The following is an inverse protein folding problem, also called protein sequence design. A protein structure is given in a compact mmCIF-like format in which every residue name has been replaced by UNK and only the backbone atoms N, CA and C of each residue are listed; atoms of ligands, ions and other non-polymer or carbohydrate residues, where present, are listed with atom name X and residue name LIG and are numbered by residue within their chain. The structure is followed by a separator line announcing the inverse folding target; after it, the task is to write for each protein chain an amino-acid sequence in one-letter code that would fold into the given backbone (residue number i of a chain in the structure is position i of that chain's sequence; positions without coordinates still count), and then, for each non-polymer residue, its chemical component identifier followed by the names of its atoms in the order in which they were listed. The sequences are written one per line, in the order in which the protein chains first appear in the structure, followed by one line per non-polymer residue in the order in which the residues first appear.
data_IF_363107801868
#
_entry.id   IF_363107801868
#
_cell.length_a   1.000
_cell.length_b   1.000
_cell.length_c   1.000
_cell.angle_alpha   90.00
_cell.angle_beta   90.00
_cell.angle_gamma   90.00
#
_symmetry.space_group_name_H-M   'P 1'
#
loop_
_entity.id
_entity.type
_entity.pdbx_description
1 polymer ?
#
# COMPACT_ATOMS: atom_id res chain seq x y z
N UNK A 1 -11.77 18.39 -12.90
CA UNK A 1 -11.90 17.87 -11.86
C UNK A 1 -10.46 18.03 -11.28
N UNK A 2 -9.94 18.48 -9.92
CA UNK A 2 -8.54 18.44 -9.56
C UNK A 2 -8.71 17.64 -8.65
N UNK A 3 -7.59 17.01 -8.66
CA UNK A 3 -6.81 15.41 -8.33
C UNK A 3 -6.53 15.57 -6.76
N UNK A 4 -7.88 15.23 -5.82
CA UNK A 4 -7.52 14.98 -4.68
C UNK A 4 -6.02 13.95 -4.01
N UNK A 5 -5.21 14.79 -3.26
CA UNK A 5 -4.11 14.14 -2.71
C UNK A 5 -4.13 12.45 -2.04
N UNK A 6 -3.91 11.39 -2.29
CA UNK A 6 -4.23 10.08 -2.49
C UNK A 6 -3.69 10.03 -1.13
N UNK A 7 -3.83 9.52 0.06
CA UNK A 7 -3.74 9.31 1.38
C UNK A 7 -2.91 7.61 1.57
N UNK A 8 -4.41 7.16 1.15
CA UNK A 8 -3.10 5.66 1.18
C UNK A 8 -3.59 4.74 -0.11
N UNK A 9 -2.97 4.06 -0.86
CA UNK A 9 -3.31 2.90 -2.04
C UNK A 9 -2.74 1.79 -0.85
N UNK A 10 -4.32 0.96 -1.06
CA UNK A 10 -4.34 -0.36 -0.30
C UNK A 10 -4.74 -1.47 -1.35
N UNK A 11 -3.40 -2.45 -1.58
CA UNK A 11 -2.85 -3.07 -2.68
C UNK A 11 -3.48 -4.89 -2.13
N UNK A 12 -4.91 -5.51 -2.37
CA UNK A 12 -5.34 -6.60 -1.38
C UNK A 12 -6.12 -6.92 -2.33
N UNK A 13 -5.96 -8.51 -2.70
CA UNK A 13 -6.90 -9.00 -3.91
C UNK A 13 -8.19 -9.78 -2.56
N UNK A 14 -7.80 -9.95 -1.40
CA UNK A 14 -8.72 -10.54 -0.26
C UNK A 14 -9.85 -9.62 -0.24
N UNK A 15 -10.88 -9.95 -0.72
CA UNK A 15 -11.96 -8.76 0.08
C UNK A 15 -12.89 -8.42 1.15
N UNK A 16 -12.16 -9.81 2.23
CA UNK A 16 -12.98 -9.91 3.47
C UNK A 16 -11.39 -9.16 4.81
N UNK A 17 -9.96 -8.69 3.97
CA UNK A 17 -9.28 -8.86 4.40
C UNK A 17 -9.13 -6.67 4.34
N UNK A 18 -9.44 -6.88 2.99
CA UNK A 18 -9.97 -4.96 2.38
C UNK A 18 -10.69 -4.57 2.97
N UNK A 19 -11.72 -4.89 3.30
CA UNK A 19 -12.68 -4.38 4.24
C UNK A 19 -12.66 -4.36 5.56
N UNK A 20 -11.75 -4.83 6.33
CA UNK A 20 -11.20 -5.11 7.71
C UNK A 20 -10.93 -3.74 8.07
N UNK A 21 -9.67 -4.07 6.68
CA UNK A 21 -8.51 -2.56 6.70
C UNK A 21 -9.60 -1.06 6.54
N UNK A 22 -10.06 -1.58 5.78
CA UNK A 22 -11.05 0.30 4.98
C UNK A 22 -11.98 0.25 6.70
N UNK A 23 -12.41 -0.43 7.10
CA UNK A 23 -13.35 -0.21 7.96
C UNK A 23 -12.38 0.11 9.51
N UNK A 24 -11.25 -0.73 9.55
CA UNK A 24 -10.32 0.29 10.79
C UNK A 24 -10.17 1.74 10.64
N UNK A 25 -9.75 2.21 9.45
CA UNK A 25 -9.05 2.94 8.71
C UNK A 25 -10.17 4.08 8.93
N UNK A 26 -11.37 3.71 8.68
CA UNK A 26 -12.78 4.51 9.12
C UNK A 26 -12.65 5.14 9.92
N UNK A 27 -12.99 4.11 10.87
CA UNK A 27 -13.14 4.48 12.35
C UNK A 27 -12.47 5.42 12.84
N UNK A 28 -11.22 5.73 12.95
CA UNK A 28 -10.19 6.51 13.03
C UNK A 28 -10.48 7.83 11.93
N UNK A 29 -10.97 7.94 11.05
CA UNK A 29 -11.37 8.93 10.19
C UNK A 29 -9.69 9.03 9.46
N UNK A 30 -9.32 7.53 8.93
CA UNK A 30 -7.90 7.86 7.94
C UNK A 30 -8.01 7.32 7.12
N UNK A 31 -9.45 6.56 6.54
CA UNK A 31 -9.73 6.57 4.90
C UNK A 31 -10.28 7.42 4.07
N UNK A 32 -9.59 8.73 4.76
CA UNK A 32 -9.97 9.52 3.42
C UNK A 32 -9.25 9.71 2.23
N UNK A 33 -9.84 9.21 1.02
CA UNK A 33 -8.93 9.50 -0.17
C UNK A 33 -7.96 8.04 -0.26
N UNK A 34 -8.90 7.19 0.20
CA UNK A 34 -7.87 5.70 0.53
C UNK A 34 -8.71 5.39 -1.00
N UNK A 35 -7.39 4.68 -1.99
CA UNK A 35 -7.78 3.85 -2.96
C UNK A 35 -7.69 2.06 -2.58
N UNK A 36 -8.40 1.44 -3.09
CA UNK A 36 -8.53 -0.04 -2.88
C UNK A 36 -8.48 -0.41 -4.53
N UNK A 37 -7.29 -1.09 -4.91
CA UNK A 37 -6.85 -2.01 -5.99
C UNK A 37 -6.54 -3.37 -5.33
N UNK A 38 -7.28 -4.50 -6.48
CA UNK A 38 -7.38 -5.68 -6.09
C UNK A 38 -6.24 -7.01 -6.41
N UNK A 39 -5.06 -6.15 -7.69
CA UNK A 39 -4.40 -6.89 -7.69
C UNK A 39 -3.30 -5.70 -8.56
N UNK A 40 -1.85 -6.81 -8.40
CA UNK A 40 -0.36 -6.16 -8.31
C UNK A 40 -0.82 -5.55 -10.08
N UNK A 41 -0.90 -6.21 -11.08
CA UNK A 41 -1.30 -5.45 -12.38
C UNK A 41 -1.65 -4.02 -12.15
N UNK A 42 -3.04 -4.00 -11.85
CA UNK A 42 -3.67 -3.17 -11.24
C UNK A 42 -3.18 -1.81 -10.75
N UNK A 43 -2.41 -2.54 -9.76
CA UNK A 43 -1.29 -1.29 -9.11
C UNK A 43 -0.46 -0.60 -9.66
N UNK A 44 -0.04 -0.94 -10.42
CA UNK A 44 1.58 -0.65 -11.34
C UNK A 44 0.64 0.40 -12.59
N UNK A 45 -0.50 -0.19 -13.26
CA UNK A 45 -0.95 1.37 -14.04
C UNK A 45 -1.54 1.99 -13.07
N UNK A 46 -2.22 1.94 -11.60
CA UNK A 46 -2.50 2.66 -11.18
C UNK A 46 -1.03 4.17 -11.09
N UNK A 47 0.23 3.47 -10.15
CA UNK A 47 1.29 4.36 -9.78
C UNK A 47 1.47 5.03 -11.04
N UNK A 48 1.31 4.11 -12.20
CA UNK A 48 2.52 4.78 -13.63
C UNK A 48 1.87 5.56 -14.45
N UNK A 49 0.54 5.69 -13.59
CA UNK A 49 -0.93 6.32 -14.88
C UNK A 49 -0.92 5.79 -16.22
N UNK A 50 -0.81 4.07 -16.33
CA UNK A 50 -1.17 4.14 -17.53
C UNK A 50 -2.68 3.17 -17.50
N UNK A 51 -2.75 2.18 -18.22
CA UNK A 51 -3.98 1.34 -18.70
C UNK A 51 -5.33 2.40 -18.43
N UNK A 52 -6.09 1.62 -17.82
CA UNK A 52 -7.42 2.42 -17.23
C UNK A 52 -7.20 3.73 -16.38
N UNK A 53 -6.00 3.82 -15.87
CA UNK A 53 -5.48 4.93 -15.11
C UNK A 53 -4.98 6.02 -15.63
N UNK A 54 -4.68 5.84 -17.42
CA UNK A 54 -4.06 7.12 -18.10
C UNK A 54 -4.86 8.05 -17.83
N UNK A 55 -3.96 9.46 -18.01
CA UNK A 55 -4.26 10.53 -17.51
C UNK A 55 -4.41 10.90 -16.20
N UNK A 56 -3.41 9.87 -15.32
CA UNK A 56 -3.58 10.65 -13.62
C UNK A 56 -2.51 10.97 -14.03
N UNK A 57 -1.85 11.69 -12.46
CA UNK A 57 -0.91 12.76 -12.62
C UNK A 57 0.42 11.65 -11.82
N UNK A 58 1.23 11.14 -12.38
CA UNK A 58 1.99 10.39 -11.41
C UNK A 58 2.95 10.75 -10.51
N UNK A 59 2.71 12.28 -10.72
CA UNK A 59 3.11 13.20 -9.59
C UNK A 59 2.42 13.21 -7.97
N UNK A 60 0.93 12.93 -8.41
CA UNK A 60 0.01 12.42 -6.94
C UNK A 60 0.35 11.22 -6.35
N UNK A 61 1.18 11.26 -5.82
CA UNK A 61 1.54 10.01 -5.32
C UNK A 61 0.62 9.64 -3.68
N UNK A 62 0.24 8.28 -3.69
CA UNK A 62 -0.21 8.03 -1.99
C UNK A 62 1.25 8.53 -0.99
N UNK A 63 0.67 8.98 0.50
CA UNK A 63 1.89 8.49 1.39
C UNK A 63 2.36 7.21 1.96
N UNK A 64 1.09 6.38 1.77
CA UNK A 64 1.27 5.17 1.89
C UNK A 64 1.00 4.14 0.82
N UNK A 65 1.55 2.84 0.59
CA UNK A 65 1.02 1.90 -0.37
C UNK A 65 1.11 0.52 1.04
N UNK A 66 -0.51 0.02 1.32
CA UNK A 66 -0.24 -0.82 2.06
C UNK A 66 -0.67 -2.25 0.89
N UNK A 67 0.32 -3.24 0.93
CA UNK A 67 0.38 -4.13 -0.36
C UNK A 67 1.00 -5.58 0.00
N UNK A 68 -0.31 -6.40 -0.55
CA UNK A 68 0.04 -8.26 0.13
C UNK A 68 0.68 -8.40 -0.83
N UNK A 69 1.70 -9.52 -0.09
CA UNK A 69 2.36 -10.45 -1.26
C UNK A 69 1.98 -11.52 -2.28
N UNK A 70 0.93 -11.71 -1.61
CA UNK A 70 0.44 -13.05 -2.21
C UNK A 70 -1.07 -12.90 -3.00
N UNK A 71 -0.84 -12.19 -4.50
CA UNK A 71 -1.96 -11.60 -5.29
C UNK A 71 -2.10 -11.88 -6.58
N UNK A 72 -2.98 -12.52 -7.38
CA UNK A 72 -2.92 -13.37 -8.73
C UNK A 72 -2.42 -11.83 -9.81
N UNK A 73 -1.65 -12.62 -10.66
CA UNK A 73 -1.26 -12.08 -12.17
C UNK A 73 0.22 -11.38 -11.61
N UNK A 74 0.28 -10.65 -10.60
CA UNK A 74 1.53 -10.04 -10.24
C UNK A 74 1.56 -10.18 -8.19
N UNK A 75 2.74 -10.28 -7.89
CA UNK A 75 3.12 -10.76 -6.74
C UNK A 75 3.09 -8.89 -6.22
N UNK A 76 3.11 -9.03 -4.75
CA UNK A 76 3.61 -8.29 -3.73
C UNK A 76 4.88 -7.57 -4.38
N UNK A 77 6.20 -8.80 -4.15
CA UNK A 77 7.26 -8.63 -4.23
C UNK A 77 7.87 -7.89 -5.44
N UNK A 78 7.13 -8.18 -6.66
CA UNK A 78 6.97 -8.18 -8.07
C UNK A 78 6.89 -6.39 -8.18
N UNK A 79 5.70 -6.23 -7.14
CA UNK A 79 5.06 -4.68 -7.60
C UNK A 79 5.53 -3.71 -6.90
N UNK A 80 6.38 -4.05 -5.57
CA UNK A 80 7.21 -3.39 -4.59
C UNK A 80 8.79 -2.98 -5.29
N UNK A 81 9.08 -4.01 -6.30
CA UNK A 81 10.43 -3.83 -6.76
C UNK A 81 10.14 -3.02 -8.08
N UNK A 82 9.03 -3.03 -8.84
CA UNK A 82 9.15 -1.96 -9.93
C UNK A 82 8.62 -0.90 -9.14
N UNK A 83 8.06 -0.38 -8.42
CA UNK A 83 8.16 0.79 -7.44
C UNK A 83 9.51 1.65 -7.31
N UNK A 84 10.32 0.48 -6.43
CA UNK A 84 11.40 0.80 -5.85
C UNK A 84 12.46 1.60 -6.65
N UNK A 85 12.24 0.81 -8.24
CA UNK A 85 13.41 0.76 -9.18
C UNK A 85 13.06 2.07 -9.68
N UNK A 86 12.17 2.82 -9.97
CA UNK A 86 11.70 4.14 -11.30
C UNK A 86 12.11 5.13 -10.28
N UNK A 87 12.76 5.93 -10.56
CA UNK A 87 13.19 7.46 -9.82
C UNK A 87 11.93 8.18 -9.13
N UNK A 88 10.94 8.26 -10.33
CA UNK A 88 9.57 8.73 -10.02
C UNK A 88 8.93 8.71 -8.56
N UNK A 89 8.90 6.92 -8.61
CA UNK A 89 8.01 6.17 -7.50
C UNK A 89 8.77 5.58 -6.07
N UNK A 90 9.88 5.73 -6.67
CA UNK A 90 11.22 5.14 -5.03
C UNK A 90 10.94 5.51 -4.01
N UNK A 91 10.25 6.82 -3.96
CA UNK A 91 10.35 7.36 -2.34
C UNK A 91 9.24 7.01 -1.89
N UNK A 92 8.11 6.57 -2.48
CA UNK A 92 6.63 5.89 -1.58
C UNK A 92 7.28 4.89 -0.36
N UNK A 93 6.20 5.26 0.65
CA UNK A 93 6.48 4.31 1.41
C UNK A 93 5.57 3.27 1.00
N UNK A 94 5.64 1.97 1.71
CA UNK A 94 5.92 1.04 1.53
C UNK A 94 5.37 -0.05 2.45
N UNK A 95 4.44 -0.50 3.01
CA UNK A 95 4.15 -1.37 4.22
C UNK A 95 3.73 -2.63 3.64
N UNK A 96 4.07 -3.71 3.46
CA UNK A 96 3.80 -4.97 3.41
C UNK A 96 3.17 -5.48 4.14
N UNK A 97 1.47 -5.74 3.89
CA UNK A 97 0.66 -6.20 4.89
C UNK A 97 -0.15 -7.80 4.23
N UNK A 98 0.73 -8.79 4.86
CA UNK A 98 0.81 -10.04 4.31
C UNK A 98 0.56 -11.30 5.66
N UNK A 99 -0.37 -12.46 5.30
CA UNK A 99 -0.09 -13.65 6.45
C UNK A 99 1.47 -14.32 6.42
N UNK A 100 1.90 -14.05 5.17
CA UNK A 100 3.12 -14.94 5.11
C UNK A 100 4.10 -14.70 6.91
N UNK A 101 5.02 -15.68 7.10
CA UNK A 101 5.66 -15.21 8.24
C UNK A 101 7.06 -15.77 7.65
N UNK A 102 7.29 -16.03 6.39
CA UNK A 102 8.27 -17.00 6.15
C UNK A 102 9.49 -15.76 5.91
N UNK A 103 10.76 -16.17 6.59
CA UNK A 103 11.88 -15.32 6.48
C UNK A 103 12.23 -15.07 4.92
N UNK A 104 11.82 -15.70 4.25
CA UNK A 104 12.58 -15.54 2.85
C UNK A 104 11.60 -14.37 2.43
N UNK A 105 10.34 -14.26 2.48
CA UNK A 105 9.77 -13.06 2.03
C UNK A 105 9.82 -11.95 2.82
N UNK A 106 10.11 -11.95 4.19
CA UNK A 106 10.59 -10.91 5.17
C UNK A 106 11.92 -10.39 4.63
N UNK A 107 13.04 -11.05 4.06
CA UNK A 107 14.33 -10.78 3.88
C UNK A 107 13.92 -9.89 1.96
N UNK A 108 13.46 -10.76 1.46
CA UNK A 108 13.11 -10.25 -0.14
C UNK A 108 12.44 -8.35 0.16
N UNK A 109 11.67 -8.61 0.55
CA UNK A 109 11.06 -7.40 1.55
C UNK A 109 11.47 -6.30 1.45
N UNK A 110 12.30 -6.44 2.92
CA UNK A 110 13.30 -5.31 2.62
C UNK A 110 14.56 -5.30 2.00
N UNK A 111 14.92 -6.09 1.14
CA UNK A 111 16.00 -6.08 0.47
C UNK A 111 15.37 -4.80 -0.95
N UNK A 112 14.15 -5.28 -1.35
CA UNK A 112 13.59 -4.87 -2.40
C UNK A 112 12.96 -3.35 -1.97
N UNK A 113 13.46 -2.81 -0.62
CA UNK A 113 13.04 -1.40 0.00
C UNK A 113 11.42 -0.97 0.13
N UNK A 114 11.54 -2.59 1.13
CA UNK A 114 9.80 -2.17 1.62
C UNK A 114 10.30 -1.17 3.14
N UNK A 115 9.00 -0.16 3.41
CA UNK A 115 9.47 0.48 4.56
C UNK A 115 9.24 -0.55 5.86
N UNK A 116 8.18 -1.46 6.09
CA UNK A 116 7.84 -2.37 7.09
C UNK A 116 6.99 -3.39 6.55
N UNK A 117 6.94 -4.17 7.48
CA UNK A 117 6.42 -5.09 6.90
C UNK A 117 5.43 -6.21 8.63
N UNK A 118 4.08 -6.02 7.63
CA UNK A 118 3.44 -6.77 9.20
C UNK A 118 2.49 -7.51 9.08
N UNK A 119 2.62 -8.93 9.68
CA UNK A 119 2.38 -9.82 9.57
C UNK A 119 0.72 -9.69 9.70
N UNK A 120 -0.07 -10.03 9.35
CA UNK A 120 -1.81 -10.00 9.32
C UNK A 120 -2.49 -11.18 10.52
N UNK A 121 -1.75 -10.23 11.74
CA UNK A 121 -2.42 -11.52 12.78
C UNK A 121 -3.67 -12.21 12.91
N UNK A 122 -4.14 -13.13 13.66
CA UNK A 122 -5.14 -14.08 14.26
C UNK A 122 -5.72 -13.22 14.98
N UNK A 123 -6.75 -12.43 14.78
CA UNK A 123 -7.48 -11.32 15.44
C UNK A 123 -7.65 -10.08 15.60
N UNK A 124 -8.98 -9.94 14.97
CA UNK A 124 -9.45 -8.52 14.47
C UNK A 124 -8.69 -7.57 15.19
N UNK A 125 -9.05 -7.95 16.52
CA UNK A 125 -8.28 -6.21 17.30
C UNK A 125 -6.78 -5.94 16.92
N UNK A 126 -6.19 -6.94 17.44
CA UNK A 126 -4.69 -6.80 17.05
C UNK A 126 -4.45 -6.41 15.34
N UNK A 127 -5.23 -6.80 14.82
CA UNK A 127 -4.82 -6.52 13.06
C UNK A 127 -5.55 -4.61 13.14
N UNK A 128 -6.81 -4.44 13.54
CA UNK A 128 -7.08 -3.09 13.48
C UNK A 128 -6.05 -1.95 14.19
N UNK A 129 -5.55 -2.69 15.23
CA UNK A 129 -4.69 -1.67 16.12
C UNK A 129 -4.07 -1.61 15.31
N UNK A 130 -3.32 -2.35 14.78
CA UNK A 130 -1.29 -2.31 13.88
C UNK A 130 -1.94 -1.33 12.69
N UNK A 131 -3.08 -1.14 12.30
CA UNK A 131 -3.43 -0.44 10.88
C UNK A 131 -3.92 0.68 11.13
N UNK A 132 -4.45 1.28 12.21
CA UNK A 132 -4.89 2.58 12.64
C UNK A 132 -3.34 3.02 12.95
N UNK A 133 -2.79 2.65 13.90
CA UNK A 133 -1.29 3.10 13.66
C UNK A 133 -0.35 3.31 12.75
N UNK A 134 -0.26 2.60 12.04
CA UNK A 134 0.04 2.43 10.70
C UNK A 134 -0.49 3.90 9.53
N UNK A 135 -1.79 4.13 9.61
CA UNK A 135 -2.36 5.01 8.88
C UNK A 135 -2.13 6.34 9.54
N UNK A 136 -2.15 6.48 10.96
CA UNK A 136 -1.77 7.38 11.60
C UNK A 136 -0.18 7.77 11.04
N UNK A 137 0.78 7.41 11.63
CA UNK A 137 2.21 7.45 11.20
C UNK A 137 2.12 7.53 10.04
N UNK A 138 1.98 7.12 8.57
CA UNK A 138 2.33 7.71 7.38
C UNK A 138 1.59 8.57 7.10
N UNK A 139 0.15 8.82 7.34
CA UNK A 139 -0.71 10.37 6.78
C UNK A 139 -0.25 11.36 7.63
N UNK A 140 0.02 10.88 8.97
CA UNK A 140 0.24 12.48 9.57
C UNK A 140 1.31 12.91 10.39
N UNK A 141 2.28 12.16 10.61
CA UNK A 141 3.42 12.05 11.55
C UNK A 141 4.59 12.00 10.31
N UNK A 142 4.53 11.34 9.39
CA UNK A 142 5.69 11.38 8.33
C UNK A 142 6.07 12.47 7.50
N UNK A 143 6.51 13.08 7.07
CA UNK A 143 6.95 13.77 5.97
C UNK A 143 7.57 13.09 4.91
N UNK A 144 6.66 13.53 3.80
CA UNK A 144 7.20 13.05 2.41
C UNK A 144 8.20 14.03 1.52
N UNK A 145 9.68 13.72 0.55
CA UNK A 145 10.14 14.56 0.13
C UNK A 145 9.21 15.01 -0.80
N UNK A 146 9.51 16.63 -1.34
CA UNK A 146 8.22 17.41 -1.93
C UNK A 146 9.53 17.25 -3.66
N UNK A 147 9.74 16.40 -3.80
CA UNK A 147 10.11 16.28 -5.23
C UNK A 147 9.31 15.00 -6.36
#
# INVERSE_FOLDING_TARGET
MLDQDIQILLVEDNKSDAMLTIRALKKHNLSNNLIHLIDGAQALDFIFARGEFLGRDIGNKPKVIFLDIKMPKLSGLEVLKAIKADERTKTIPIVMMTSSKEEVDIIASYELGANSYVVKPVGFENFSKTIVELGFYWQIINNLPKV
#
